data_IF_332667314975
#
_entry.id   IF_332667314975
#
_cell.length_a   1.000
_cell.length_b   1.000
_cell.length_c   1.000
_cell.angle_alpha   90.00
_cell.angle_beta   90.00
_cell.angle_gamma   90.00
#
_symmetry.space_group_name_H-M   'P 1'
#
loop_
_entity.id
_entity.type
_entity.pdbx_description
1 polymer ?
#
# COMPACT_ATOMS: atom_id res chain seq x y z
N UNK A 1 -7.12 6.78 2.40
CA UNK A 1 -5.91 7.57 2.98
C UNK A 1 -4.82 7.55 2.45
N UNK A 2 -4.31 5.95 2.00
CA UNK A 2 -3.95 5.21 0.89
C UNK A 2 -3.69 5.73 -0.49
N UNK A 3 -4.87 5.90 -1.16
CA UNK A 3 -4.67 6.57 -2.82
C UNK A 3 -4.19 7.93 -2.89
N UNK A 4 -4.31 8.72 -1.31
CA UNK A 4 -3.77 10.10 -1.56
C UNK A 4 -2.34 9.82 -1.11
N UNK A 5 -1.88 9.19 -0.24
CA UNK A 5 -0.38 8.96 0.47
C UNK A 5 -0.01 8.53 -1.25
N UNK A 6 -0.21 7.23 -2.08
CA UNK A 6 0.31 6.94 -3.00
C UNK A 6 0.10 7.99 -4.58
N UNK A 7 -0.10 8.30 -4.46
CA UNK A 7 -0.50 9.58 -5.47
C UNK A 7 0.18 10.74 -5.37
N UNK A 8 0.77 11.60 -4.12
CA UNK A 8 1.88 12.09 -3.05
C UNK A 8 3.37 11.32 -3.95
N UNK A 9 3.71 10.13 -3.72
CA UNK A 9 4.61 9.27 -4.07
C UNK A 9 5.15 9.35 -5.70
N UNK A 10 3.89 9.07 -6.51
CA UNK A 10 3.88 9.06 -7.56
C UNK A 10 4.22 10.59 -8.26
N UNK A 11 3.66 11.57 -7.93
CA UNK A 11 3.86 12.96 -7.70
C UNK A 11 5.33 13.46 -7.96
N UNK A 12 6.03 12.68 -6.85
CA UNK A 12 7.57 13.15 -6.91
C UNK A 12 8.80 11.87 -7.57
N UNK A 13 7.50 10.96 -8.31
CA UNK A 13 8.64 10.19 -9.25
C UNK A 13 8.87 8.61 -8.64
N UNK A 14 8.57 8.40 -7.18
CA UNK A 14 8.90 7.27 -6.57
C UNK A 14 8.02 6.45 -6.28
N UNK A 15 6.66 6.53 -7.05
CA UNK A 15 6.05 5.36 -6.75
C UNK A 15 6.74 3.80 -6.65
N UNK A 16 8.00 3.30 -7.90
CA UNK A 16 8.03 2.25 -8.30
C UNK A 16 9.38 1.72 -6.36
N UNK A 17 9.36 2.82 -5.89
CA UNK A 17 10.62 2.64 -4.80
C UNK A 17 9.33 2.45 -3.26
N UNK A 18 8.31 2.81 -3.83
CA UNK A 18 7.50 1.99 -2.82
C UNK A 18 8.00 0.64 -1.93
N UNK A 19 8.38 0.28 -0.68
CA UNK A 19 8.44 -0.90 -0.32
C UNK A 19 7.41 -1.23 0.81
N UNK A 20 6.58 -0.29 1.63
CA UNK A 20 5.59 -0.56 2.10
C UNK A 20 4.66 0.92 2.60
N UNK A 21 3.86 0.33 3.14
CA UNK A 21 2.47 1.42 3.39
C UNK A 21 2.00 1.28 4.91
N UNK A 22 1.77 1.99 5.34
CA UNK A 22 1.01 1.93 6.98
C UNK A 22 -0.62 2.82 6.55
N UNK A 23 -1.41 1.79 7.28
CA UNK A 23 -2.74 2.41 7.35
C UNK A 23 -3.14 2.18 8.79
N UNK A 24 -3.51 3.49 9.55
CA UNK A 24 -3.72 3.70 10.73
C UNK A 24 -5.02 4.69 10.73
N UNK A 25 -5.93 4.37 11.44
CA UNK A 25 -7.96 4.97 11.45
C UNK A 25 -8.38 4.01 12.82
N UNK A 26 -9.83 4.46 13.10
CA UNK A 26 -10.76 4.13 13.76
C UNK A 26 -11.61 4.89 13.68
N UNK A 27 -12.68 4.60 14.65
CA UNK A 27 -14.25 5.26 14.97
C UNK A 27 -14.07 6.93 15.66
N UNK A 28 -14.54 7.50 15.10
CA UNK A 28 -14.27 9.05 16.02
C UNK A 28 -14.64 9.15 17.23
N UNK A 29 -14.48 9.25 18.38
CA UNK A 29 -15.09 10.25 19.56
C UNK A 29 -15.67 11.22 19.35
N UNK A 30 -16.84 11.69 20.21
CA UNK A 30 -17.28 13.04 20.21
C UNK A 30 -16.49 14.33 20.13
N UNK A 31 -15.52 14.02 20.32
CA UNK A 31 -13.83 14.96 20.57
C UNK A 31 -13.61 14.99 18.99
N UNK A 32 -14.03 14.18 18.34
CA UNK A 32 -13.31 13.99 16.97
C UNK A 32 -12.09 12.72 17.23
N UNK A 33 -11.51 12.40 17.88
CA UNK A 33 -10.09 11.66 17.98
C UNK A 33 -10.66 10.55 17.67
N UNK A 34 -9.31 9.81 16.74
CA UNK A 34 -9.79 8.55 16.25
C UNK A 34 -9.11 7.11 17.11
N UNK A 35 -10.22 6.52 17.63
CA UNK A 35 -10.02 5.37 18.49
C UNK A 35 -10.71 4.05 18.20
N UNK A 36 -10.12 3.01 18.77
CA UNK A 36 -9.92 1.79 18.41
C UNK A 36 -9.18 1.13 18.50
N UNK A 37 -9.54 0.22 19.38
CA UNK A 37 -7.35 -1.28 19.34
C UNK A 37 -7.63 -1.82 18.05
N UNK A 38 -8.64 -2.07 17.77
CA UNK A 38 -8.42 -3.06 16.38
C UNK A 38 -7.77 -2.50 14.66
N UNK A 39 -6.65 -2.96 14.33
CA UNK A 39 -6.28 -3.03 13.57
C UNK A 39 -7.20 -2.59 12.29
N UNK A 40 -6.97 -1.74 11.65
CA UNK A 40 -7.70 -1.34 10.39
C UNK A 40 -6.79 -1.56 9.20
N UNK A 41 -7.42 -2.17 8.23
CA UNK A 41 -6.98 -2.63 7.18
C UNK A 41 -7.37 -1.80 5.66
N UNK A 42 -6.51 -1.98 4.73
CA UNK A 42 -6.51 -0.61 3.53
C UNK A 42 -8.10 -1.98 2.88
N UNK A 43 -8.69 -1.11 2.42
CA UNK A 43 -10.53 -1.10 1.62
C UNK A 43 -9.70 -1.85 0.01
N UNK A 44 -10.67 -2.86 -0.54
CA UNK A 44 -10.63 -3.14 -1.60
C UNK A 44 -9.95 -2.61 -3.05
N UNK A 45 -10.16 -1.15 -2.73
CA UNK A 45 -9.69 0.05 -3.88
C UNK A 45 -8.19 0.14 -3.47
N UNK A 46 -8.17 0.59 -2.25
CA UNK A 46 -7.00 0.80 -1.63
C UNK A 46 -6.04 -0.26 -1.82
N UNK A 47 -6.17 -1.48 -2.35
CA UNK A 47 -5.57 -2.73 -2.46
C UNK A 47 -4.85 -2.53 -3.80
N UNK A 48 -5.86 -2.31 -4.38
CA UNK A 48 -5.61 -2.29 -5.90
C UNK A 48 -4.54 -1.42 -6.49
N UNK A 49 -5.05 -0.02 -5.88
CA UNK A 49 -3.62 1.29 -6.13
C UNK A 49 -2.36 0.96 -5.40
N UNK A 50 -2.07 -0.01 -4.02
CA UNK A 50 -1.08 -0.19 -3.38
C UNK A 50 -0.36 -1.26 -4.51
N UNK A 51 -1.44 -1.90 -5.37
CA UNK A 51 -0.65 -3.39 -5.86
C UNK A 51 -0.36 -2.81 -7.52
N UNK A 52 -0.96 -1.88 -7.68
CA UNK A 52 0.16 -0.72 -9.01
C UNK A 52 1.00 -0.11 -8.72
N UNK A 53 1.51 0.15 -7.47
CA UNK A 53 2.87 0.60 -7.22
C UNK A 53 3.72 -0.26 -7.52
N UNK A 54 3.40 -2.01 -6.47
CA UNK A 54 4.03 -2.82 -6.08
C UNK A 54 4.08 -3.74 -7.40
N UNK A 55 3.64 -3.98 -8.54
CA UNK A 55 4.06 -4.33 -9.56
C UNK A 55 4.86 -3.32 -10.79
N UNK A 56 4.47 -1.89 -10.47
CA UNK A 56 5.77 -0.82 -11.14
C UNK A 56 6.85 -1.48 -10.61
N UNK A 57 6.77 -1.38 -9.03
CA UNK A 57 8.35 -1.17 -8.46
C UNK A 57 8.64 -2.91 -8.54
N UNK A 58 8.00 -4.13 -9.31
CA UNK A 58 8.89 -5.29 -9.06
C UNK A 58 8.77 -5.79 -7.75
N UNK A 59 7.64 -5.86 -6.20
CA UNK A 59 8.03 -6.34 -5.49
C UNK A 59 6.47 -6.72 -4.92
N UNK A 60 6.75 -6.65 -3.53
CA UNK A 60 5.73 -7.51 -2.74
C UNK A 60 5.44 -6.40 -1.85
N UNK A 61 4.66 -5.40 -2.14
CA UNK A 61 4.71 -4.31 -0.69
C UNK A 61 4.20 -4.79 0.47
N UNK A 62 4.98 -4.54 1.43
CA UNK A 62 3.98 -5.08 2.88
C UNK A 62 3.29 -3.66 3.26
N UNK A 63 2.35 -4.48 3.77
CA UNK A 63 1.21 -3.29 4.75
C UNK A 63 1.01 -3.47 5.89
N UNK A 64 1.18 -2.47 6.53
CA UNK A 64 1.21 -2.35 8.01
C UNK A 64 -0.25 -2.00 8.37
N UNK A 65 -1.42 -2.57 8.89
CA UNK A 65 -2.55 -2.42 9.47
C UNK A 65 -2.37 -1.59 11.18
N UNK A 66 -2.75 -0.77 11.40
CA UNK A 66 -2.71 -0.02 13.06
C UNK A 66 -4.16 0.27 13.20
N UNK A 67 -4.09 0.12 14.76
CA UNK A 67 -5.47 0.21 14.90
C UNK A 67 -5.12 1.79 15.40
N UNK A 68 -6.16 2.55 16.34
CA UNK A 68 -6.60 4.21 16.05
C UNK A 68 -5.30 4.00 17.64
N UNK A 69 -5.12 3.86 18.53
CA UNK A 69 -4.41 3.86 19.40
C UNK A 69 -2.99 3.43 19.73
N UNK A 70 -2.75 3.12 18.30
CA UNK A 70 -1.04 2.35 17.94
C UNK A 70 -0.70 1.60 19.13
N UNK A 71 -1.37 0.55 19.87
CA UNK A 71 -1.33 -0.10 20.26
C UNK A 71 -1.13 -1.90 19.75
N UNK A 72 -1.69 -1.92 18.40
CA UNK A 72 -1.74 -3.43 17.54
C UNK A 72 -1.48 -2.95 16.41
N UNK A 73 -0.93 -3.51 15.68
CA UNK A 73 -0.22 -3.41 14.33
C UNK A 73 -0.48 -4.80 13.81
N UNK A 74 -0.90 -5.18 12.63
CA UNK A 74 -0.90 -6.48 11.90
C UNK A 74 -0.40 -5.80 11.10
N UNK A 75 0.78 -7.03 10.53
CA UNK A 75 1.74 -7.17 9.07
C UNK A 75 1.13 -7.96 8.13
N UNK A 76 1.02 -7.68 6.72
CA UNK A 76 0.74 -8.86 5.70
C UNK A 76 1.61 -8.10 4.40
N UNK A 77 2.17 -8.95 3.76
CA UNK A 77 2.11 -8.94 2.26
C UNK A 77 1.03 -8.44 1.46
N UNK A 78 0.97 -7.86 0.76
CA UNK A 78 0.09 -7.09 -0.43
C UNK A 78 -0.75 -8.70 -0.69
N UNK A 79 0.34 -9.43 -1.80
CA UNK A 79 -0.15 -10.67 -2.38
C UNK A 79 -1.39 -11.50 -1.40
N UNK A 80 -1.10 -11.43 0.34
CA UNK A 80 -1.82 -11.90 0.90
C UNK A 80 -3.23 -11.30 0.89
N UNK A 81 -3.55 -10.16 0.69
CA UNK A 81 -4.78 -8.92 0.58
C UNK A 81 -5.57 -8.87 -0.41
N UNK A 82 -4.83 -9.16 -1.14
CA UNK A 82 -5.12 -9.66 -2.45
C UNK A 82 -4.97 -10.19 -3.79
N UNK A 83 -4.73 -11.62 -3.86
CA UNK A 83 -4.80 -12.79 -3.88
C UNK A 83 -4.89 -12.91 -5.65
N UNK A 84 -4.52 -13.08 -6.82
CA UNK A 84 -4.63 -13.09 -8.03
C UNK A 84 -4.75 -11.46 -8.53
N UNK A 85 -4.30 -10.71 -7.99
CA UNK A 85 -4.62 -9.39 -8.48
C UNK A 85 -4.28 -9.16 -9.47
N UNK A 86 -5.03 -8.24 -10.69
CA UNK A 86 -4.88 -7.47 -11.97
C UNK A 86 -4.25 -7.02 -11.81
N UNK A 87 -3.21 -6.47 -12.90
CA UNK A 87 -2.50 -5.19 -12.49
C UNK A 87 -1.80 -4.67 -14.05
N UNK A 88 -0.63 -4.05 -13.67
CA UNK A 88 0.75 -3.67 -14.97
C UNK A 88 1.13 -4.71 -15.50
N UNK A 89 0.97 -5.58 -14.75
CA UNK A 89 1.88 -7.10 -15.06
C UNK A 89 1.23 -7.79 -16.41
N UNK A 90 0.20 -7.78 -16.07
CA UNK A 90 -0.74 -8.36 -16.79
C UNK A 90 -1.11 -7.32 -18.25
N UNK A 91 -0.51 -6.54 -18.87
CA UNK A 91 -0.80 -5.50 -19.54
C UNK A 91 0.67 -5.78 -19.97
N UNK A 92 1.84 -6.12 -19.67
CA UNK A 92 3.33 -6.10 -20.08
C UNK A 92 4.22 -4.82 -19.50
N UNK A 93 3.41 -4.15 -18.72
CA UNK A 93 3.82 -2.40 -17.93
C UNK A 93 4.44 -2.74 -16.92
N UNK A 94 4.11 -4.17 -16.39
CA UNK A 94 5.02 -4.17 -14.66
C UNK A 94 6.53 -3.52 -14.80
N UNK A 95 7.36 -3.99 -13.76
CA UNK A 95 8.62 -3.83 -14.04
C UNK A 95 9.36 -5.13 -15.04
N UNK A 96 9.45 -3.95 -16.19
CA UNK A 96 10.73 -4.57 -17.13
C UNK A 96 11.93 -4.93 -16.46
N UNK A 97 12.53 -6.35 -16.37
CA UNK A 97 13.80 -6.33 -15.80
C UNK A 97 14.69 -5.61 -16.96
N UNK A 98 14.52 -4.57 -17.49
CA UNK A 98 15.56 -3.68 -18.61
C UNK A 98 16.73 -4.14 -17.63
N UNK A 99 17.73 -4.67 -18.07
CA UNK A 99 19.14 -4.81 -17.54
C UNK A 99 19.63 -2.91 -17.26
N UNK A 100 19.94 -2.89 -16.41
CA UNK A 100 20.82 -1.41 -15.44
C UNK A 100 22.27 -1.42 -16.85
N UNK A 101 22.24 -1.52 -18.16
CA UNK A 101 23.20 -0.45 -18.44
C UNK A 101 23.45 0.77 -17.27
N UNK A 102 24.71 0.30 -16.45
CA UNK A 102 25.25 1.36 -15.75
C UNK A 102 26.58 1.69 -16.45
N UNK A 103 26.30 3.36 -15.79
CA UNK A 103 27.20 3.94 -16.37
C UNK A 103 28.81 3.35 -16.07
#
# INVERSE_FOLDING_TARGET
AETVALATVSSAGDLREVVAIGVIGGAMDDAGRPTGVAPVGPCGRCRQVINEAAQMGGRDVTVYCGAAEGDAIDRYALSELLPHAFGPADLGLGAILTERVAP
#
